data_IF_952829834614
#
_entry.id   IF_952829834614
#
_cell.length_a   1.000
_cell.length_b   1.000
_cell.length_c   1.000
_cell.angle_alpha   90.00
_cell.angle_beta   90.00
_cell.angle_gamma   90.00
#
_symmetry.space_group_name_H-M   'P 1'
#
loop_
_entity.id
_entity.type
_entity.pdbx_description
1 polymer ?
#
# COMPACT_ATOMS: atom_id res chain seq x y z
N UNK A 1 15.27 -17.94 69.83
CA UNK A 1 16.59 -19.16 69.83
C UNK A 1 16.01 -20.38 68.37
N UNK A 2 14.91 -20.55 68.79
CA UNK A 2 14.46 -21.47 67.50
C UNK A 2 15.23 -21.42 65.81
N UNK A 3 14.52 -19.84 65.65
CA UNK A 3 15.52 -19.53 64.25
C UNK A 3 16.87 -19.76 64.40
N UNK A 4 18.06 -19.40 65.32
CA UNK A 4 18.91 -19.93 65.17
C UNK A 4 19.66 -20.94 65.21
N UNK A 5 18.78 -22.19 65.77
CA UNK A 5 19.11 -23.45 65.49
C UNK A 5 18.70 -24.42 64.24
N UNK A 6 17.71 -23.72 63.83
CA UNK A 6 17.71 -23.66 62.20
C UNK A 6 18.39 -23.29 61.34
N UNK A 7 18.96 -21.98 61.56
CA UNK A 7 20.08 -21.67 61.04
C UNK A 7 21.46 -22.20 60.71
N UNK A 8 21.62 -23.35 61.71
CA UNK A 8 22.75 -24.15 62.14
C UNK A 8 22.73 -25.16 61.71
N UNK A 9 21.57 -25.96 61.47
CA UNK A 9 21.15 -26.96 60.17
C UNK A 9 21.44 -26.81 58.86
N UNK A 10 21.31 -25.48 58.49
CA UNK A 10 21.38 -25.02 57.30
C UNK A 10 22.05 -24.38 56.27
N UNK A 11 23.40 -24.68 57.20
CA UNK A 11 24.86 -23.89 57.23
C UNK A 11 25.59 -24.91 56.29
N UNK A 12 25.90 -24.75 55.50
CA UNK A 12 27.06 -26.13 54.25
C UNK A 12 28.37 -25.93 54.98
N UNK A 13 29.02 -26.75 54.94
CA UNK A 13 30.41 -26.52 55.59
C UNK A 13 31.32 -26.93 54.45
N UNK A 14 32.32 -26.29 54.72
CA UNK A 14 33.76 -26.37 53.48
C UNK A 14 33.81 -27.95 53.47
N UNK A 15 33.91 -28.68 54.21
CA UNK A 15 34.50 -30.42 53.76
C UNK A 15 33.20 -31.07 53.43
N UNK A 16 31.74 -30.83 53.62
CA UNK A 16 30.88 -31.55 52.77
C UNK A 16 31.03 -30.96 51.62
N UNK A 17 31.59 -29.45 50.97
CA UNK A 17 31.52 -29.32 49.50
C UNK A 17 32.48 -30.24 49.07
N UNK A 18 33.32 -30.52 49.47
CA UNK A 18 34.92 -31.23 49.14
C UNK A 18 34.68 -32.58 48.83
N UNK A 19 33.66 -33.24 50.33
CA UNK A 19 33.72 -34.43 49.54
C UNK A 19 32.34 -34.72 48.56
N UNK A 20 31.39 -34.01 48.10
CA UNK A 20 30.53 -33.81 47.12
C UNK A 20 31.37 -33.38 46.00
N UNK A 21 32.00 -32.88 45.76
CA UNK A 21 33.33 -32.36 44.82
C UNK A 21 34.15 -33.35 44.32
N UNK A 22 34.53 -34.60 45.09
CA UNK A 22 35.72 -35.49 45.49
C UNK A 22 34.54 -36.73 44.44
N UNK A 23 33.10 -37.07 45.30
CA UNK A 23 32.44 -37.85 44.32
C UNK A 23 31.68 -37.47 43.32
N UNK A 24 31.65 -36.11 42.77
CA UNK A 24 31.56 -35.86 41.60
C UNK A 24 32.51 -35.85 40.40
N UNK A 25 33.94 -35.97 40.93
CA UNK A 25 34.86 -36.40 40.37
C UNK A 25 35.22 -38.14 40.07
N UNK A 26 34.68 -38.74 41.14
CA UNK A 26 34.99 -39.97 40.66
C UNK A 26 34.04 -40.58 39.86
N UNK A 27 32.58 -39.59 39.59
CA UNK A 27 32.03 -40.26 38.42
C UNK A 27 32.61 -39.64 37.32
N UNK A 28 33.07 -38.83 37.05
CA UNK A 28 34.29 -38.48 35.70
C UNK A 28 33.10 -37.40 35.35
N UNK A 29 32.69 -36.76 36.02
CA UNK A 29 32.12 -35.49 36.15
C UNK A 29 33.04 -34.04 36.51
N UNK A 30 32.72 -32.90 35.99
CA UNK A 30 33.34 -32.07 36.36
C UNK A 30 32.37 -31.07 37.87
N UNK A 31 32.87 -31.03 38.97
CA UNK A 31 32.58 -30.37 39.64
C UNK A 31 32.15 -29.10 39.37
N UNK A 32 31.27 -28.99 38.94
CA UNK A 32 29.99 -27.38 38.69
C UNK A 32 29.32 -26.90 39.79
N UNK A 33 29.13 -25.72 39.98
CA UNK A 33 28.32 -24.89 40.68
C UNK A 33 26.62 -26.36 40.99
N UNK A 34 25.88 -25.97 39.69
CA UNK A 34 25.07 -26.45 39.78
C UNK A 34 24.89 -27.97 40.10
N UNK A 35 25.96 -29.24 39.46
CA UNK A 35 25.79 -30.50 40.03
C UNK A 35 26.27 -30.37 41.27
N UNK A 36 27.06 -29.87 42.08
CA UNK A 36 27.07 -29.28 43.46
C UNK A 36 26.31 -29.48 44.39
N UNK A 37 25.08 -28.26 43.88
CA UNK A 37 24.12 -27.72 44.37
C UNK A 37 22.88 -28.97 44.57
N UNK A 38 22.72 -29.37 43.13
CA UNK A 38 21.87 -30.61 43.13
C UNK A 38 22.07 -31.74 44.08
N UNK A 39 23.37 -32.07 44.18
CA UNK A 39 23.96 -32.98 44.81
C UNK A 39 23.62 -33.18 46.32
N UNK A 40 23.95 -31.48 47.03
CA UNK A 40 23.38 -31.21 48.31
C UNK A 40 22.17 -30.40 48.71
N UNK A 41 21.14 -31.12 47.69
CA UNK A 41 19.65 -30.78 47.77
C UNK A 41 19.40 -29.34 47.88
N UNK A 42 20.31 -28.50 47.31
CA UNK A 42 19.74 -26.86 47.02
C UNK A 42 19.82 -26.50 48.46
N UNK A 43 20.49 -26.96 49.32
CA UNK A 43 20.86 -26.29 50.44
C UNK A 43 22.40 -25.54 50.22
N UNK A 44 22.69 -24.02 51.12
CA UNK A 44 23.47 -23.14 50.68
C UNK A 44 23.24 -22.07 49.78
N UNK A 45 24.23 -21.23 49.83
CA UNK A 45 23.80 -19.79 49.15
C UNK A 45 24.93 -20.39 47.83
N UNK A 46 25.12 -19.64 46.61
CA UNK A 46 25.51 -20.33 45.24
C UNK A 46 27.27 -19.36 45.05
N UNK A 47 27.28 -18.19 46.35
CA UNK A 47 28.04 -18.01 46.94
C UNK A 47 29.19 -19.12 47.71
N UNK A 48 28.51 -19.01 48.80
CA UNK A 48 29.54 -20.03 49.85
C UNK A 48 29.49 -21.29 48.85
N UNK A 49 29.05 -22.23 47.98
CA UNK A 49 29.42 -23.41 47.17
C UNK A 49 30.36 -23.13 46.34
N UNK A 50 30.64 -21.95 45.36
CA UNK A 50 31.80 -21.29 44.61
C UNK A 50 33.22 -20.97 45.63
N UNK A 51 32.84 -20.70 46.78
CA UNK A 51 33.93 -20.26 47.10
C UNK A 51 34.68 -21.60 47.65
N UNK A 52 33.90 -22.57 48.45
CA UNK A 52 34.44 -23.84 49.03
C UNK A 52 34.49 -24.74 47.61
N UNK A 53 33.97 -24.40 46.43
CA UNK A 53 34.97 -25.21 45.48
C UNK A 53 36.07 -24.55 44.76
N UNK A 54 36.14 -23.54 44.95
CA UNK A 54 37.33 -22.64 44.60
C UNK A 54 38.65 -23.13 45.40
N UNK A 55 38.16 -23.26 46.94
CA UNK A 55 39.30 -23.50 47.71
C UNK A 55 39.48 -24.65 47.95
N UNK A 56 38.45 -26.39 47.01
CA UNK A 56 38.76 -27.61 47.08
C UNK A 56 39.78 -27.43 45.95
N UNK A 57 39.61 -26.85 44.31
CA UNK A 57 40.33 -26.81 43.20
C UNK A 57 41.98 -26.22 43.39
N UNK A 58 42.16 -24.97 44.40
CA UNK A 58 43.47 -24.35 44.38
C UNK A 58 43.96 -25.89 45.50
N UNK A 59 43.39 -26.48 46.28
CA UNK A 59 43.95 -27.69 47.03
C UNK A 59 44.77 -28.90 46.08
N UNK A 60 43.70 -29.37 45.19
CA UNK A 60 43.83 -30.54 44.30
C UNK A 60 45.15 -29.50 43.05
N UNK A 61 45.64 -28.03 43.10
CA UNK A 61 46.01 -27.74 42.30
C UNK A 61 47.77 -27.66 42.77
N UNK A 62 47.44 -27.71 43.98
CA UNK A 62 48.43 -27.39 44.94
C UNK A 62 49.46 -29.03 45.27
N UNK A 63 48.78 -30.05 44.87
CA UNK A 63 49.49 -31.16 44.20
C UNK A 63 49.57 -32.61 45.49
N UNK A 64 48.99 -33.39 45.58
CA UNK A 64 49.00 -34.62 45.84
C UNK A 64 49.53 -34.89 47.18
N UNK A 65 48.86 -33.86 48.29
CA UNK A 65 48.63 -34.32 49.70
C UNK A 65 47.69 -35.26 49.71
N UNK A 66 47.25 -35.88 48.90
CA UNK A 66 45.89 -36.64 49.07
C UNK A 66 46.05 -37.83 50.01
N UNK A 67 45.27 -38.01 51.35
CA UNK A 67 45.74 -39.16 52.02
C UNK A 67 46.05 -40.61 51.64
N UNK A 68 45.26 -40.76 50.24
CA UNK A 68 44.74 -41.59 48.82
C UNK A 68 46.21 -42.26 48.56
N UNK A 69 47.38 -41.04 48.11
CA UNK A 69 48.64 -41.33 47.55
C UNK A 69 49.72 -41.20 48.84
N UNK A 70 49.44 -41.99 49.79
CA UNK A 70 50.49 -41.90 50.75
C UNK A 70 51.67 -43.21 50.27
N UNK A 71 51.20 -43.96 49.66
CA UNK A 71 51.84 -45.33 49.17
C UNK A 71 52.44 -45.49 48.11
N UNK A 72 52.37 -44.15 47.28
CA UNK A 72 53.63 -44.05 46.17
C UNK A 72 54.73 -44.25 46.61
N UNK A 73 55.84 -44.74 46.46
CA UNK A 73 57.52 -44.82 46.30
C UNK A 73 57.93 -43.86 45.79
N UNK A 74 59.14 -42.36 46.91
CA UNK A 74 59.09 -41.97 46.87
C UNK A 74 59.80 -41.16 45.25
N UNK A 75 60.84 -42.21 45.08
CA UNK A 75 61.57 -42.18 43.71
C UNK A 75 60.20 -41.75 42.39
N UNK A 76 59.03 -42.63 42.47
CA UNK A 76 58.33 -42.43 41.60
C UNK A 76 57.36 -40.88 41.45
N UNK A 77 57.28 -40.47 42.65
CA UNK A 77 56.17 -39.37 42.93
C UNK A 77 56.58 -37.84 41.82
N UNK A 78 57.86 -37.64 41.41
CA UNK A 78 58.02 -36.66 40.95
C UNK A 78 57.78 -36.96 39.08
N UNK A 79 58.44 -38.08 38.86
CA UNK A 79 57.59 -38.55 37.50
C UNK A 79 56.33 -38.11 37.33
N UNK A 80 55.54 -39.19 37.74
CA UNK A 80 54.25 -38.86 38.18
C UNK A 80 53.56 -37.28 38.09
N UNK A 81 54.38 -36.66 38.93
CA UNK A 81 53.93 -34.92 38.69
C UNK A 81 54.39 -34.63 37.68
N UNK A 82 55.22 -34.56 37.10
CA UNK A 82 55.81 -34.28 36.05
C UNK A 82 55.21 -34.54 34.97
N UNK A 83 54.71 -35.82 34.59
CA UNK A 83 53.52 -36.30 33.77
C UNK A 83 52.30 -35.95 33.98
N UNK A 84 52.08 -35.43 35.01
CA UNK A 84 50.66 -34.64 35.05
C UNK A 84 50.48 -33.69 34.56
N UNK A 85 51.38 -32.51 35.42
CA UNK A 85 51.74 -30.97 34.90
C UNK A 85 51.57 -31.22 33.79
N UNK A 86 52.89 -32.11 32.89
CA UNK A 86 52.96 -31.69 30.98
C UNK A 86 51.16 -32.22 30.56
N UNK A 87 50.52 -33.33 31.01
CA UNK A 87 49.04 -33.70 30.54
C UNK A 87 48.53 -32.51 30.88
N UNK A 88 48.15 -31.70 31.61
CA UNK A 88 47.15 -31.06 31.66
C UNK A 88 47.54 -29.65 31.53
N UNK A 89 48.94 -29.48 31.01
CA UNK A 89 49.59 -28.14 30.37
C UNK A 89 49.01 -28.31 29.04
N UNK A 90 49.30 -29.67 28.37
CA UNK A 90 49.10 -29.77 27.31
C UNK A 90 47.38 -29.80 26.87
N UNK A 91 46.91 -30.13 27.73
CA UNK A 91 45.41 -30.51 27.82
C UNK A 91 44.24 -28.75 27.47
N UNK A 92 44.97 -28.03 28.55
CA UNK A 92 45.02 -26.48 29.04
C UNK A 92 45.15 -25.71 27.21
N UNK A 93 46.33 -25.92 26.66
CA UNK A 93 46.76 -25.83 25.78
C UNK A 93 45.88 -25.74 23.93
N UNK A 94 45.61 -26.98 24.30
CA UNK A 94 44.44 -27.72 23.25
C UNK A 94 42.93 -27.21 23.06
N UNK A 95 42.46 -26.76 24.49
CA UNK A 95 41.29 -26.24 25.03
C UNK A 95 41.31 -24.61 24.90
N UNK A 96 42.47 -24.11 25.27
CA UNK A 96 42.41 -23.04 24.96
C UNK A 96 42.69 -22.52 23.12
N UNK A 97 43.35 -23.16 22.42
CA UNK A 97 43.39 -23.22 20.68
C UNK A 97 42.23 -23.43 20.37
N UNK A 98 41.12 -24.24 20.84
CA UNK A 98 39.84 -24.51 20.53
C UNK A 98 39.03 -23.16 20.82
N UNK A 99 39.23 -22.69 21.87
CA UNK A 99 38.12 -22.00 22.22
C UNK A 99 38.42 -20.49 21.55
N UNK A 100 39.72 -20.58 21.17
CA UNK A 100 40.00 -19.09 20.55
C UNK A 100 39.75 -19.15 19.10
N UNK A 101 40.22 -20.56 18.33
CA UNK A 101 38.98 -20.59 17.10
C UNK A 101 37.33 -20.34 17.35
N UNK A 102 36.88 -20.65 18.14
CA UNK A 102 35.39 -20.66 18.35
C UNK A 102 35.34 -19.50 18.51
N UNK A 103 35.79 -18.64 19.54
CA UNK A 103 35.74 -16.87 19.57
C UNK A 103 35.80 -16.40 18.07
N UNK A 104 36.88 -16.67 17.20
CA UNK A 104 37.04 -15.97 16.20
C UNK A 104 35.45 -16.58 15.19
N UNK A 105 35.17 -17.80 15.18
CA UNK A 105 33.84 -18.01 14.15
C UNK A 105 32.64 -17.17 15.02
N UNK A 106 32.58 -17.39 15.97
CA UNK A 106 31.31 -16.26 16.47
C UNK A 106 31.58 -14.72 15.86
N UNK A 107 32.56 -14.41 16.24
CA UNK A 107 32.57 -12.98 15.90
C UNK A 107 32.74 -12.64 14.73
N UNK A 108 33.22 -13.72 13.51
CA UNK A 108 32.53 -13.68 12.06
C UNK A 108 31.19 -14.02 11.81
N UNK A 109 30.61 -14.80 12.44
CA UNK A 109 29.38 -14.93 12.46
C UNK A 109 28.34 -13.85 12.80
N UNK A 110 28.67 -13.09 14.37
CA UNK A 110 27.81 -11.81 14.20
C UNK A 110 28.50 -10.63 13.61
N UNK A 111 29.18 -10.41 12.59
CA UNK A 111 29.34 -9.83 11.58
C UNK A 111 28.91 -9.52 10.74
N UNK A 112 28.30 -11.13 10.27
CA UNK A 112 27.59 -11.81 9.11
C UNK A 112 26.20 -10.97 9.39
N UNK A 113 26.10 -11.63 10.77
CA UNK A 113 24.37 -11.45 11.25
C UNK A 113 24.28 -9.93 11.35
N UNK A 114 24.81 -9.25 11.59
CA UNK A 114 24.59 -7.90 11.63
C UNK A 114 24.41 -6.80 9.73
N UNK A 115 25.64 -7.49 9.25
CA UNK A 115 25.35 -7.39 7.59
C UNK A 115 23.98 -7.78 6.75
N UNK A 116 24.10 -8.96 7.66
CA UNK A 116 22.73 -8.86 6.97
C UNK A 116 21.00 -8.80 7.61
N UNK A 117 21.26 -7.91 8.71
CA UNK A 117 20.52 -7.16 9.43
C UNK A 117 20.30 -5.90 8.78
N UNK A 118 21.29 -5.66 8.65
CA UNK A 118 21.17 -4.17 7.69
C UNK A 118 20.72 -4.10 6.09
N UNK A 119 21.31 -4.87 5.82
CA UNK A 119 20.53 -5.33 3.96
C UNK A 119 19.35 -5.67 4.49
N UNK A 120 18.98 -6.22 5.09
CA UNK A 120 17.11 -6.61 5.79
C UNK A 120 16.48 -5.06 6.19
N UNK A 121 17.19 -4.22 6.57
CA UNK A 121 16.41 -2.87 7.00
C UNK A 121 16.74 -2.33 5.91
N UNK A 122 17.27 -2.18 4.56
CA UNK A 122 17.42 -1.58 3.33
C UNK A 122 16.78 -2.10 2.65
N UNK A 123 16.24 -3.18 2.86
CA UNK A 123 14.58 -4.28 2.19
C UNK A 123 13.83 -3.54 2.25
N UNK A 124 13.26 -3.53 3.46
CA UNK A 124 11.81 -2.95 4.69
C UNK A 124 11.95 -1.89 4.35
N UNK A 125 12.47 -0.69 3.91
CA UNK A 125 12.84 0.56 3.88
C UNK A 125 12.06 1.00 2.18
N UNK A 126 13.23 0.08 1.27
CA UNK A 126 12.60 0.02 -0.23
C UNK A 126 11.19 -0.20 -0.47
N UNK A 127 10.99 -1.55 0.16
CA UNK A 127 9.30 -2.22 0.05
C UNK A 127 8.65 -0.85 0.74
N UNK A 128 8.75 -0.38 2.09
CA UNK A 128 7.85 0.41 2.64
C UNK A 128 7.87 2.04 1.35
N UNK A 129 8.88 2.62 0.52
CA UNK A 129 8.29 3.23 -0.27
C UNK A 129 8.14 3.00 -1.41
N UNK A 130 7.95 1.71 -1.68
CA UNK A 130 7.19 1.52 -2.82
C UNK A 130 6.01 0.78 -2.89
N UNK A 131 5.53 0.86 -1.63
CA UNK A 131 3.91 0.03 -1.14
C UNK A 131 3.49 1.73 -1.24
N UNK A 132 4.25 2.93 -0.90
CA UNK A 132 3.91 4.50 -0.70
C UNK A 132 3.42 4.58 -1.85
N UNK A 133 4.64 4.65 -2.90
CA UNK A 133 4.63 4.80 -4.44
C UNK A 133 3.24 4.08 -5.24
N UNK A 134 2.65 3.04 -4.75
CA UNK A 134 2.20 2.11 -5.43
C UNK A 134 0.51 2.83 -4.71
N UNK A 135 0.18 3.23 -3.36
CA UNK A 135 -0.70 3.63 -3.24
C UNK A 135 -1.44 5.02 -3.98
N UNK A 136 0.05 5.79 -4.10
CA UNK A 136 0.13 6.87 -4.54
C UNK A 136 -0.87 6.89 -6.42
N UNK A 137 -0.01 5.91 -7.16
CA UNK A 137 -0.29 5.35 -8.20
C UNK A 137 -1.89 4.58 -9.00
N UNK A 138 -2.20 4.01 -7.24
CA UNK A 138 -3.72 3.51 -7.34
C UNK A 138 -4.65 4.81 -7.35
N UNK A 139 -4.64 5.89 -6.40
CA UNK A 139 -5.27 7.00 -6.19
C UNK A 139 -5.39 7.69 -7.51
N UNK A 140 -4.40 8.21 -8.04
CA UNK A 140 -4.21 8.48 -9.78
C UNK A 140 -4.40 7.59 -9.96
N UNK A 141 -5.03 7.20 -10.34
CA UNK A 141 -5.63 5.71 -11.25
C UNK A 141 -7.15 5.99 -11.42
N UNK A 142 -7.40 5.96 -10.11
CA UNK A 142 -9.15 6.11 -9.54
C UNK A 142 -9.25 7.33 -9.85
N UNK A 143 -8.38 7.97 -9.49
CA UNK A 143 -8.83 10.25 -10.27
C UNK A 143 -9.33 9.97 -11.57
N UNK A 144 -8.02 9.46 -12.51
CA UNK A 144 -8.30 9.10 -13.61
C UNK A 144 -9.52 8.75 -14.52
N UNK A 145 -9.84 7.53 -13.42
CA UNK A 145 -10.83 6.80 -13.88
C UNK A 145 -12.06 7.58 -14.08
N UNK A 146 -12.24 8.44 -12.39
CA UNK A 146 -13.79 9.61 -12.00
C UNK A 146 -13.88 10.48 -13.27
N UNK A 147 -12.76 10.82 -13.68
CA UNK A 147 -12.37 11.66 -14.60
C UNK A 147 -12.87 11.50 -15.95
N UNK A 148 -12.77 10.04 -16.75
CA UNK A 148 -12.84 9.62 -17.84
C UNK A 148 -14.48 9.56 -17.71
N UNK A 149 -14.94 9.10 -16.62
CA UNK A 149 -16.18 8.70 -16.44
C UNK A 149 -17.41 9.93 -16.60
N UNK A 150 -16.57 10.95 -15.87
CA UNK A 150 -17.39 12.78 -16.00
C UNK A 150 -17.65 13.22 -17.54
N UNK A 151 -16.46 12.81 -18.38
CA UNK A 151 -16.23 13.25 -19.30
C UNK A 151 -16.89 12.67 -20.45
N UNK A 152 -16.92 11.07 -20.32
CA UNK A 152 -18.03 10.37 -21.17
C UNK A 152 -19.76 10.84 -20.77
N UNK A 153 -19.84 10.88 -19.76
CA UNK A 153 -21.12 11.81 -19.41
C UNK A 153 -21.56 12.78 -20.09
N UNK A 154 -20.38 13.48 -20.16
CA UNK A 154 -20.68 15.01 -20.55
C UNK A 154 -20.12 14.40 -22.16
N UNK A 155 -19.84 14.21 -22.91
CA UNK A 155 -20.38 13.82 -24.14
C UNK A 155 -21.27 13.00 -24.36
N UNK A 156 -22.06 12.10 -23.90
CA UNK A 156 -23.19 11.89 -23.95
C UNK A 156 -24.53 12.62 -23.98
N UNK A 157 -24.36 13.83 -23.03
CA UNK A 157 -25.15 14.84 -22.84
C UNK A 157 -25.13 15.58 -24.48
N UNK A 158 -23.62 16.11 -24.43
CA UNK A 158 -23.75 17.01 -25.97
C UNK A 158 -24.09 15.91 -27.19
N UNK A 159 -24.33 14.56 -27.13
CA UNK A 159 -24.61 14.31 -28.71
C UNK A 159 -25.86 13.77 -28.49
N UNK A 160 -26.55 13.89 -27.34
CA UNK A 160 -28.21 14.00 -27.01
C UNK A 160 -28.63 15.29 -27.50
N UNK A 161 -27.81 16.89 -27.35
CA UNK A 161 -28.41 17.88 -27.26
C UNK A 161 -27.66 18.07 -29.20
N UNK A 162 -26.79 17.72 -29.39
CA UNK A 162 -26.77 17.66 -30.86
C UNK A 162 -27.82 16.94 -31.72
N UNK A 163 -28.51 15.88 -31.42
CA UNK A 163 -29.43 15.28 -32.20
C UNK A 163 -30.53 15.97 -31.87
N UNK A 164 -30.65 16.41 -31.21
CA UNK A 164 -32.31 17.71 -30.87
C UNK A 164 -31.71 18.33 -31.82
N UNK A 165 -30.78 19.50 -31.78
CA UNK A 165 -30.39 20.19 -32.64
C UNK A 165 -30.73 19.92 -34.28
N UNK A 166 -30.43 18.84 -34.32
CA UNK A 166 -30.88 18.70 -35.44
C UNK A 166 -32.08 18.48 -36.22
N UNK A 167 -32.61 17.46 -35.08
CA UNK A 167 -34.15 17.70 -35.47
C UNK A 167 -35.03 18.92 -35.51
N UNK A 168 -34.87 19.79 -34.95
CA UNK A 168 -35.20 21.03 -34.77
C UNK A 168 -34.82 21.96 -36.07
N UNK A 169 -34.03 21.69 -36.33
CA UNK A 169 -32.94 22.23 -37.55
C UNK A 169 -33.76 21.75 -39.08
N UNK A 170 -34.05 20.37 -38.94
CA UNK A 170 -34.85 19.58 -40.04
C UNK A 170 -36.35 20.00 -40.23
N UNK A 171 -37.13 20.38 -39.24
CA UNK A 171 -38.23 20.65 -38.76
C UNK A 171 -38.13 22.28 -39.21
N UNK A 172 -37.44 23.20 -38.77
CA UNK A 172 -37.79 24.47 -39.33
C UNK A 172 -37.38 24.59 -41.01
N UNK A 173 -36.68 23.56 -41.31
CA UNK A 173 -36.27 23.71 -42.88
C UNK A 173 -37.54 23.29 -43.71
N UNK A 174 -38.28 22.26 -42.86
CA UNK A 174 -39.47 21.88 -43.85
C UNK A 174 -40.41 22.90 -43.27
N UNK A 175 -40.65 23.73 -42.17
CA UNK A 175 -41.43 24.76 -42.20
C UNK A 175 -41.32 26.18 -43.27
N UNK A 176 -40.03 26.35 -43.20
CA UNK A 176 -39.31 27.32 -44.42
C UNK A 176 -40.24 26.81 -45.68
N UNK A 177 -39.80 25.81 -46.36
CA UNK A 177 -40.26 25.25 -47.47
C UNK A 177 -41.82 25.40 -47.61
N UNK A 178 -42.88 25.03 -46.45
CA UNK A 178 -44.21 25.12 -46.73
C UNK A 178 -44.47 26.18 -46.90
N UNK A 179 -43.83 27.56 -45.98
CA UNK A 179 -44.03 29.05 -45.97
C UNK A 179 -43.52 29.39 -47.50
N UNK A 180 -42.59 29.08 -47.95
CA UNK A 180 -41.96 29.47 -49.43
C UNK A 180 -43.16 29.18 -50.38
N UNK A 181 -43.79 27.74 -50.34
CA UNK A 181 -44.96 27.48 -50.91
C UNK A 181 -46.41 28.07 -51.04
N UNK A 182 -46.53 28.42 -50.07
CA UNK A 182 -47.93 29.34 -49.68
C UNK A 182 -47.62 30.65 -50.07
N UNK A 183 -46.18 31.63 -49.97
CA UNK A 183 -46.04 32.62 -50.58
C UNK A 183 -45.85 32.70 -52.01
N UNK A 184 -45.99 31.60 -52.58
CA UNK A 184 -45.47 31.01 -54.13
C UNK A 184 -47.31 31.47 -54.71
N UNK A 185 -48.07 29.85 -53.72
CA UNK A 185 -49.71 30.43 -54.26
C UNK A 185 -50.24 31.94 -53.53
N UNK A 186 -49.80 32.26 -53.13
CA UNK A 186 -50.56 33.50 -52.61
C UNK A 186 -50.21 34.42 -53.93
N UNK A 187 -48.73 34.56 -54.52
CA UNK A 187 -48.79 35.36 -55.22
C UNK A 187 -49.18 35.28 -56.81
N UNK A 188 -49.60 33.64 -56.92
CA UNK A 188 -50.12 33.24 -58.30
C UNK A 188 -51.38 33.82 -58.09
N UNK A 189 -52.61 33.68 -57.12
CA UNK A 189 -53.66 34.22 -56.49
C UNK A 189 -53.72 35.57 -57.00
N UNK A 190 -52.61 36.63 -56.68
CA UNK A 190 -52.32 37.91 -56.46
C UNK A 190 -52.70 37.99 -58.04
N UNK A 191 -51.88 37.63 -58.79
CA UNK A 191 -51.30 37.46 -60.43
C UNK A 191 -53.03 37.46 -60.85
N UNK A 192 -53.86 36.09 -60.03
CA UNK A 192 -54.88 35.92 -60.81
C UNK A 192 -55.98 37.11 -60.68
N UNK A 193 -56.00 37.56 -59.17
CA UNK A 193 -57.23 38.69 -58.91
C UNK A 193 -56.72 39.90 -59.82
N UNK A 194 -55.45 40.13 -59.50
CA UNK A 194 -55.25 41.40 -60.72
C UNK A 194 -55.75 41.53 -62.05
N UNK A 195 -55.16 40.20 -62.88
CA UNK A 195 -55.78 40.21 -64.48
C UNK A 195 -57.20 40.17 -64.51
N UNK A 196 -58.10 39.69 -63.05
CA UNK A 196 -59.57 39.92 -63.19
C UNK A 196 -59.55 41.58 -63.09
N UNK A 197 -58.71 42.39 -61.58
CA UNK A 197 -59.70 43.99 -61.61
C UNK A 197 -59.15 44.56 -63.06
N UNK A 198 -58.17 44.09 -63.46
CA UNK A 198 -57.89 44.94 -65.44
C UNK A 198 -59.27 44.23 -65.87
N UNK A 199 -59.75 43.17 -66.04
CA UNK A 199 -60.90 42.98 -67.36
C UNK A 199 -61.82 43.53 -66.32
N UNK A 200 -62.44 43.76 -65.30
CA UNK A 200 -63.81 44.79 -64.66
C UNK A 200 -63.29 45.99 -65.13
N UNK A 201 -61.74 46.52 -64.40
CA UNK A 201 -61.51 47.65 -65.38
C UNK A 201 -62.07 48.53 -66.85
N UNK A 202 -61.75 47.77 -67.77
CA UNK A 202 -61.89 47.43 -68.87
C UNK A 202 -63.29 47.54 -69.89
N UNK A 203 -64.02 46.48 -68.81
CA UNK A 203 -65.44 46.08 -68.79
C UNK A 203 -66.36 47.43 -68.68
N UNK A 204 -65.80 48.28 -67.11
CA UNK A 204 -66.54 49.41 -66.57
C UNK A 204 -66.23 50.81 -67.60
N UNK A 205 -65.04 50.53 -68.56
CA UNK A 205 -64.35 51.67 -68.92
C UNK A 205 -65.42 51.57 -70.30
N UNK A 206 -65.34 50.45 -70.92
CA UNK A 206 -66.25 49.92 -71.97
C UNK A 206 -67.87 50.33 -72.01
N UNK A 207 -68.39 49.91 -70.85
CA UNK A 207 -70.07 50.43 -70.33
C UNK A 207 -70.24 51.95 -70.44
N UNK A 208 -68.92 52.43 -69.69
CA UNK A 208 -68.89 53.93 -69.56
C UNK A 208 -68.89 54.84 -70.72
N UNK A 209 -67.82 54.56 -71.78
CA UNK A 209 -68.28 55.03 -73.22
C UNK A 209 -69.25 54.54 -73.79
N UNK A 210 -69.80 53.71 -73.82
CA UNK A 210 -70.98 53.11 -74.63
C UNK A 210 -72.26 53.61 -73.97
N UNK A 211 -72.35 54.49 -72.70
CA UNK A 211 -73.69 55.19 -71.93
C UNK A 211 -73.25 56.76 -72.66
N UNK A 212 -71.58 57.10 -72.34
CA UNK A 212 -71.23 58.33 -72.90
C UNK A 212 -71.82 58.80 -74.30
N UNK A 213 -71.68 57.56 -75.61
CA UNK A 213 -71.84 57.11 -76.69
C UNK A 213 -73.72 57.44 -76.93
N UNK A 214 -74.42 56.60 -75.80
CA UNK A 214 -75.59 56.33 -76.19
C UNK A 214 -76.24 58.24 -75.46
N UNK A 215 -75.78 58.68 -74.59
CA UNK A 215 -76.16 59.75 -73.87
C UNK A 215 -75.91 60.94 -75.29
N UNK A 216 -74.78 60.91 -76.02
CA UNK A 216 -74.73 61.37 -76.70
C UNK A 216 -75.67 61.65 -77.97
N UNK A 217 -75.93 60.43 -78.51
CA UNK A 217 -77.34 59.63 -79.64
C UNK A 217 -78.25 60.49 -78.96
N UNK A 218 -78.87 60.57 -77.57
CA UNK A 218 -80.07 60.90 -76.95
C UNK A 218 -80.07 62.94 -77.16
N UNK A 219 -78.70 63.06 -77.13
CA UNK A 219 -78.80 64.81 -77.32
C UNK A 219 -78.78 65.04 -78.76
N UNK A 220 -78.43 64.13 -79.66
CA UNK A 220 -78.51 64.39 -81.10
C UNK A 220 -80.05 64.45 -81.21
N UNK A 221 -80.80 63.27 -80.95
CA UNK A 221 -82.02 62.85 -81.52
C UNK A 221 -83.09 64.19 -80.73
N UNK A 222 -82.54 64.69 -79.39
CA UNK A 222 -83.29 65.52 -79.23
C UNK A 222 -83.75 66.75 -79.68
N UNK A 223 -82.30 67.69 -80.44
CA UNK A 223 -82.05 68.47 -81.58
C UNK A 223 -82.40 68.07 -83.00
N UNK A 224 -82.72 66.68 -82.59
CA UNK A 224 -83.44 66.34 -84.17
C UNK A 224 -84.98 66.38 -84.44
N UNK A 225 -85.54 66.74 -82.64
CA UNK A 225 -86.70 66.21 -82.97
C UNK A 225 -87.55 67.42 -82.28
N UNK A 226 -86.53 68.50 -82.94
CA UNK A 226 -87.64 70.10 -82.66
C UNK A 226 -88.12 70.59 -83.83
N UNK A 227 -89.28 70.29 -84.11
CA UNK A 227 -89.87 70.83 -84.87
C UNK A 227 -89.62 72.23 -85.45
N UNK A 228 -89.64 72.99 -87.08
CA UNK A 228 -89.53 74.23 -87.54
C UNK A 228 -91.13 74.37 -87.22
N UNK A 229 -91.11 75.39 -86.46
CA UNK A 229 -92.08 76.20 -85.94
C UNK A 229 -91.44 77.73 -86.30
N UNK A 230 -91.97 78.38 -87.26
CA UNK A 230 -92.00 79.83 -87.46
C UNK A 230 -90.34 80.79 -87.74
#
# INVERSE_FOLDING_TARGET
>A
MANHIRKLEMAITEKEVHVVCFQILKEGNMPTFKVIRSKLGDRGSNSTIRKYRDSWLERLEDGFDNPALSDIPADLKIPIQTMWSTALTLAHDITRDENDKLKIEIHTLNLEIENKNTRIGNHESTISDLISKNENLSKSNENLITHIEKLNHELETLTKENAELITVANRSKDETVDLKDEVQDLKESLKSLTSELEKQKSFTQDLMTRTASALKSYEEKENNCSPRTH
#
